data_IF_850869249393
#
_entry.id   IF_850869249393
#
_cell.length_a   1.000
_cell.length_b   1.000
_cell.length_c   1.000
_cell.angle_alpha   90.00
_cell.angle_beta   90.00
_cell.angle_gamma   90.00
#
_symmetry.space_group_name_H-M   'P 1'
#
loop_
_entity.id
_entity.type
_entity.pdbx_description
1 polymer ?
#
# COMPACT_ATOMS: atom_id res chain seq x y z
N UNK A 1 7.54 8.09 10.85
CA UNK A 1 5.74 9.62 11.02
C UNK A 1 5.53 9.81 10.25
N UNK A 2 4.48 10.04 9.66
CA UNK A 2 3.59 10.78 8.58
C UNK A 2 2.75 11.26 9.51
N UNK A 3 2.71 12.58 8.57
CA UNK A 3 1.22 13.14 9.18
C UNK A 3 1.12 13.46 7.18
N UNK A 4 -0.34 13.29 6.88
CA UNK A 4 -1.11 13.41 5.31
C UNK A 4 -1.91 14.79 5.09
N UNK A 5 -1.74 15.86 4.41
CA UNK A 5 -2.33 16.75 4.36
C UNK A 5 -3.12 16.96 2.85
N UNK A 6 -4.34 17.14 2.48
CA UNK A 6 -4.56 17.07 1.29
C UNK A 6 -5.34 18.55 1.39
N UNK A 7 -5.04 19.36 0.36
CA UNK A 7 -5.60 20.54 0.42
C UNK A 7 -6.38 21.11 -0.91
N UNK A 8 -7.36 21.03 -1.04
CA UNK A 8 -8.42 21.65 -2.11
C UNK A 8 -8.17 20.73 -3.29
N UNK A 9 -7.39 19.68 -3.07
CA UNK A 9 -7.07 18.40 -3.82
C UNK A 9 -8.14 17.98 -5.22
N UNK A 10 -7.66 18.37 -6.07
CA UNK A 10 -8.64 17.84 -7.78
C UNK A 10 -8.24 17.23 -8.41
N UNK A 11 -8.70 16.19 -8.80
CA UNK A 11 -8.45 15.28 -10.38
C UNK A 11 -9.46 15.58 -11.30
N UNK A 12 -8.65 16.57 -12.51
CA UNK A 12 -9.70 16.19 -13.64
C UNK A 12 -8.29 15.72 -15.05
N UNK A 13 -9.32 14.54 -15.38
CA UNK A 13 -8.79 13.95 -16.51
C UNK A 13 -9.08 15.04 -18.13
N UNK A 14 -8.14 14.62 -19.09
CA UNK A 14 -7.95 15.59 -20.79
C UNK A 14 -9.62 15.16 -21.01
N UNK A 15 -10.31 14.38 -21.11
CA UNK A 15 -11.56 14.16 -21.39
C UNK A 15 -12.45 15.15 -20.26
N UNK A 16 -12.30 16.03 -19.82
CA UNK A 16 -12.82 17.32 -18.87
C UNK A 16 -13.66 16.60 -17.79
N UNK A 17 -13.74 14.92 -17.57
CA UNK A 17 -14.30 14.36 -16.34
C UNK A 17 -13.24 14.95 -15.25
N UNK A 18 -14.22 15.33 -13.91
CA UNK A 18 -13.79 15.58 -12.62
C UNK A 18 -14.11 14.27 -11.98
N UNK A 19 -12.42 13.18 -11.18
CA UNK A 19 -12.84 12.11 -10.66
C UNK A 19 -12.71 12.85 -9.26
N UNK A 20 -12.44 13.61 -8.93
CA UNK A 20 -11.99 14.57 -7.61
C UNK A 20 -12.31 15.85 -7.60
N UNK A 21 -12.71 16.03 -6.62
CA UNK A 21 -13.05 17.80 -6.73
C UNK A 21 -12.67 18.48 -5.31
N UNK A 22 -12.25 19.71 -4.94
CA UNK A 22 -11.85 20.16 -3.68
C UNK A 22 -11.94 19.01 -2.74
N UNK A 23 -11.43 18.04 -2.87
CA UNK A 23 -10.58 17.14 -1.75
C UNK A 23 -10.53 17.65 -0.62
N UNK A 24 -10.22 17.27 1.23
CA UNK A 24 -9.64 17.35 1.71
C UNK A 24 -9.68 17.08 2.80
N UNK A 25 -8.74 16.48 3.50
CA UNK A 25 -8.35 15.40 4.26
C UNK A 25 -6.47 15.80 5.15
N UNK A 26 -7.04 15.89 6.34
CA UNK A 26 -5.82 15.91 7.17
C UNK A 26 -5.85 14.83 8.34
N UNK A 27 -4.49 13.86 8.36
CA UNK A 27 -3.88 12.93 9.07
C UNK A 27 -2.89 13.31 10.11
N UNK A 28 -2.97 12.40 11.48
CA UNK A 28 -2.07 12.78 12.12
C UNK A 28 -0.91 11.73 11.88
N UNK A 29 0.24 11.72 12.16
CA UNK A 29 1.27 10.38 12.72
C UNK A 29 0.18 8.97 13.29
N UNK A 30 0.33 8.22 12.55
CA UNK A 30 -0.17 7.07 13.25
C UNK A 30 -1.81 6.84 13.57
N UNK A 31 -2.33 8.03 12.81
CA UNK A 31 -3.79 7.57 12.35
C UNK A 31 -3.68 6.04 11.45
N UNK A 32 -5.23 5.39 11.52
CA UNK A 32 -5.53 4.66 11.16
C UNK A 32 -6.88 5.57 10.44
N UNK A 33 -7.43 5.72 9.29
CA UNK A 33 -8.44 6.35 8.42
C UNK A 33 -9.14 5.58 7.47
N UNK A 34 -10.39 5.43 7.52
CA UNK A 34 -10.69 4.93 6.65
C UNK A 34 -11.47 5.28 5.44
N UNK A 35 -11.52 5.57 4.03
CA UNK A 35 -11.98 6.57 3.04
C UNK A 35 -13.10 5.48 3.05
N UNK A 36 -14.66 5.82 3.03
CA UNK A 36 -15.64 5.23 3.05
C UNK A 36 -16.40 6.13 1.59
N UNK A 37 -17.22 5.45 0.71
CA UNK A 37 -18.22 5.99 -0.43
C UNK A 37 -18.03 5.50 -1.11
N UNK A 38 -19.74 5.72 -2.52
CA UNK A 38 -19.86 4.78 -3.18
C UNK A 38 -19.09 4.15 -3.70
N UNK A 39 -19.55 3.26 -4.91
CA UNK A 39 -18.74 2.94 -6.43
C UNK A 39 -18.44 3.86 -6.92
N UNK A 40 -17.03 4.17 -7.53
CA UNK A 40 -16.70 5.10 -8.32
C UNK A 40 -16.77 6.82 -8.00
N UNK A 41 -16.60 6.93 -7.02
CA UNK A 41 -16.79 7.99 -5.96
C UNK A 41 -15.52 8.88 -6.14
N UNK A 42 -14.42 8.19 -6.59
CA UNK A 42 -12.83 8.76 -6.42
C UNK A 42 -12.49 8.12 -5.69
N UNK A 43 -12.23 7.48 -4.69
CA UNK A 43 -12.10 6.76 -3.84
C UNK A 43 -9.78 6.26 -4.56
N UNK A 44 -10.22 5.33 -5.31
CA UNK A 44 -9.12 4.81 -5.63
C UNK A 44 -8.22 5.99 -6.34
N UNK A 45 -8.89 7.02 -6.94
CA UNK A 45 -8.33 8.38 -7.98
C UNK A 45 -7.50 9.28 -6.27
N UNK A 46 -8.05 9.68 -5.12
CA UNK A 46 -7.09 10.00 -4.46
C UNK A 46 -5.97 9.32 -4.03
N UNK A 47 -6.13 8.04 -3.36
CA UNK A 47 -5.53 7.08 -3.14
C UNK A 47 -4.00 6.75 -3.93
N UNK A 48 -4.35 7.20 -5.40
CA UNK A 48 -3.35 7.17 -6.13
C UNK A 48 -2.55 8.80 -6.50
N UNK A 49 -3.27 9.34 -6.47
CA UNK A 49 -2.45 10.85 -6.21
C UNK A 49 -1.51 11.07 -5.39
N UNK A 50 -2.25 10.37 -4.40
CA UNK A 50 -0.99 10.20 -2.77
C UNK A 50 -0.07 9.48 -3.18
N UNK A 51 0.01 8.42 -3.57
CA UNK A 51 0.85 7.16 -4.16
C UNK A 51 1.56 8.13 -4.96
N UNK A 52 1.35 9.03 -6.24
CA UNK A 52 2.10 9.51 -7.25
C UNK A 52 2.18 8.72 -7.92
N UNK A 53 1.06 7.86 -8.64
CA UNK A 53 0.57 6.95 -9.82
C UNK A 53 -0.39 7.62 -10.62
N UNK A 54 -1.22 8.95 -10.38
CA UNK A 54 -1.64 10.07 -11.25
C UNK A 54 -1.25 11.15 -10.97
N UNK A 55 -1.37 11.95 -11.06
CA UNK A 55 -1.00 13.50 -11.08
C UNK A 55 -1.98 14.45 -10.32
N UNK A 56 -1.93 15.46 -9.23
CA UNK A 56 -2.72 16.04 -8.95
C UNK A 56 -2.56 17.36 -9.80
N UNK A 57 -4.63 17.77 -10.50
CA UNK A 57 -4.93 18.90 -11.11
C UNK A 57 -4.85 20.11 -10.44
N UNK A 58 -5.48 19.98 -8.99
CA UNK A 58 -5.29 21.50 -8.48
C UNK A 58 -5.22 20.93 -7.02
N UNK A 59 -4.86 21.78 -6.36
CA UNK A 59 -4.68 21.76 -4.73
C UNK A 59 -3.10 21.20 -4.79
N UNK A 60 -2.78 20.93 -3.24
CA UNK A 60 -1.61 20.91 -2.40
C UNK A 60 -2.05 19.36 -1.45
N UNK A 61 -1.04 18.25 -1.94
CA UNK A 61 -0.50 17.38 -1.08
C UNK A 61 0.65 17.32 -0.11
N UNK A 62 0.66 16.95 1.05
CA UNK A 62 1.65 17.15 2.01
C UNK A 62 2.58 15.98 2.52
N UNK A 63 3.42 15.17 3.02
CA UNK A 63 3.59 14.86 3.59
C UNK A 63 4.73 15.46 4.98
N UNK A 64 4.22 15.03 6.15
CA UNK A 64 5.54 15.26 7.29
C UNK A 64 5.67 17.16 6.53
N UNK A 65 4.84 17.84 6.38
CA UNK A 65 4.69 19.40 5.79
C UNK A 65 5.67 19.73 4.62
N UNK A 66 6.26 18.77 3.80
CA UNK A 66 6.50 18.82 2.94
C UNK A 66 5.39 18.49 1.44
N UNK A 67 5.43 20.03 0.60
CA UNK A 67 4.77 19.00 -1.20
C UNK A 67 5.63 17.81 -1.63
N UNK A 68 4.14 17.35 -2.08
CA UNK A 68 5.09 15.89 -2.52
C UNK A 68 4.23 15.93 -4.04
N UNK A 69 3.38 16.81 -4.74
CA UNK A 69 3.01 16.97 -5.91
C UNK A 69 3.84 16.54 -7.03
N UNK A 70 5.20 16.95 -6.80
CA UNK A 70 6.01 16.41 -8.18
C UNK A 70 7.07 15.48 -7.26
N UNK A 71 6.81 14.81 -6.33
CA UNK A 71 7.84 14.17 -5.88
C UNK A 71 7.21 12.64 -6.66
N UNK A 72 8.10 11.92 -7.28
CA UNK A 72 8.33 10.53 -7.98
C UNK A 72 7.69 9.61 -7.20
N UNK A 73 6.83 8.33 -7.33
CA UNK A 73 6.44 7.39 -6.62
C UNK A 73 7.50 7.18 -5.61
N UNK A 74 8.33 6.52 -6.02
CA UNK A 74 9.42 5.67 -5.60
C UNK A 74 10.34 6.48 -4.09
N UNK A 75 10.23 7.79 -4.23
CA UNK A 75 10.43 8.80 -3.31
C UNK A 75 9.89 8.95 -2.51
N UNK A 76 8.89 8.78 -2.59
CA UNK A 76 7.35 9.22 -1.04
C UNK A 76 7.47 8.77 -0.37
N UNK A 77 8.59 7.43 0.10
CA UNK A 77 7.93 6.61 1.19
C UNK A 77 7.02 6.18 1.98
N UNK A 78 6.19 5.85 0.35
CA UNK A 78 4.57 5.41 0.66
C UNK A 78 4.70 3.95 0.01
N UNK A 79 3.89 2.95 1.02
CA UNK A 79 3.47 1.77 0.01
C UNK A 79 1.83 1.87 -0.24
N UNK A 80 1.71 1.41 -1.60
CA UNK A 80 0.03 1.12 -2.37
C UNK A 80 0.07 -0.37 -2.09
N UNK A 81 -0.89 -0.96 -1.80
CA UNK A 81 -1.39 -2.31 -2.29
C UNK A 81 -2.60 -1.89 -2.75
N UNK A 82 -2.41 -2.65 -3.96
CA UNK A 82 -3.55 -2.15 -5.03
C UNK A 82 -4.81 -3.54 -4.92
N UNK A 83 -6.25 -2.88 -5.43
CA UNK A 83 -6.72 -4.06 -5.78
C UNK A 83 -6.17 -5.08 -6.23
N UNK A 84 -5.56 -4.74 -7.79
CA UNK A 84 -5.20 -5.61 -8.24
C UNK A 84 -3.94 -5.97 -8.41
N UNK A 85 -3.02 -6.87 -7.48
CA UNK A 85 -1.61 -6.13 -6.74
C UNK A 85 -0.45 -7.41 -8.18
N UNK A 86 0.56 -6.43 -8.33
CA UNK A 86 1.43 -6.72 -9.25
C UNK A 86 2.44 -7.29 -8.61
N UNK A 87 2.20 -8.86 -8.81
CA UNK A 87 3.06 -10.00 -8.18
C UNK A 87 4.46 -10.52 -9.40
N UNK A 88 5.40 -10.78 -9.02
CA UNK A 88 6.34 -11.34 -10.27
C UNK A 88 5.57 -12.43 -10.33
N UNK A 89 4.92 -12.67 -11.18
CA UNK A 89 4.67 -14.49 -11.79
C UNK A 89 5.69 -15.74 -11.18
N UNK A 90 6.63 -15.39 -11.85
CA UNK A 90 7.42 -16.04 -12.06
C UNK A 90 8.71 -16.60 -11.65
N UNK A 91 8.23 -15.64 -10.32
CA UNK A 91 9.56 -15.46 -8.54
C UNK A 91 8.68 -16.21 -7.47
N UNK A 92 9.27 -17.10 -6.78
CA UNK A 92 8.79 -17.05 -5.34
C UNK A 92 8.22 -16.53 -4.07
N UNK A 93 7.65 -16.95 -3.93
CA UNK A 93 7.06 -15.81 -2.37
C UNK A 93 8.20 -15.05 -2.00
N UNK A 94 9.75 -16.00 -1.63
CA UNK A 94 10.77 -15.38 -1.12
C UNK A 94 10.90 -14.02 -2.20
N UNK A 95 10.82 -14.64 -3.70
CA UNK A 95 11.84 -13.52 -4.33
C UNK A 95 10.87 -12.31 -4.32
N UNK A 96 9.48 -12.48 -4.28
CA UNK A 96 8.64 -11.31 -4.62
C UNK A 96 8.85 -10.43 -3.46
N UNK A 97 9.26 -10.95 -2.20
CA UNK A 97 9.23 -10.57 -0.92
C UNK A 97 10.88 -9.80 -0.66
N UNK A 98 11.67 -10.03 -1.50
CA UNK A 98 13.17 -9.86 -1.29
C UNK A 98 13.38 -8.67 -2.79
N UNK A 99 12.77 -8.73 -3.52
CA UNK A 99 13.21 -8.09 -4.57
C UNK A 99 13.08 -6.64 -4.21
N UNK A 100 12.42 -5.84 -3.72
CA UNK A 100 13.12 -4.01 -3.25
C UNK A 100 14.17 -4.05 -2.46
N UNK A 101 14.14 -4.87 -1.75
CA UNK A 101 15.38 -5.12 -0.79
C UNK A 101 17.13 -5.36 -1.59
N UNK A 102 16.89 -6.52 -2.75
CA UNK A 102 17.72 -6.91 -3.70
C UNK A 102 18.27 -5.53 -4.45
N UNK A 103 16.78 -4.68 -4.86
CA UNK A 103 17.70 -3.37 -5.94
C UNK A 103 18.42 -2.77 -5.09
N UNK A 104 17.60 -2.47 -3.73
CA UNK A 104 18.28 -1.27 -2.89
C UNK A 104 19.61 -2.05 -2.25
N UNK A 105 20.52 -3.54 -2.92
CA UNK A 105 21.72 -3.65 -2.52
C UNK A 105 21.76 -3.65 -0.80
N UNK A 106 21.05 -3.93 -0.43
CA UNK A 106 20.76 -4.80 0.98
C UNK A 106 21.55 -5.73 1.53
N UNK A 107 22.10 -5.79 2.29
CA UNK A 107 22.93 -7.21 2.61
C UNK A 107 21.85 -7.96 3.08
N UNK A 108 22.68 -9.47 2.55
CA UNK A 108 22.10 -10.58 3.06
C UNK A 108 20.94 -11.11 3.91
N UNK A 109 21.69 -10.74 5.36
CA UNK A 109 21.59 -10.92 6.46
C UNK A 109 20.49 -10.06 6.54
N UNK A 110 20.25 -8.89 6.42
CA UNK A 110 18.67 -7.76 6.19
C UNK A 110 17.68 -8.31 5.63
N UNK A 111 17.85 -8.78 4.42
CA UNK A 111 16.94 -9.61 3.36
C UNK A 111 16.70 -10.36 4.24
N UNK A 112 17.08 -11.39 4.62
CA UNK A 112 16.52 -12.58 5.46
C UNK A 112 15.66 -12.37 6.36
N UNK A 113 16.55 -11.23 7.42
CA UNK A 113 15.65 -11.19 8.64
C UNK A 113 14.16 -10.76 8.01
N UNK A 114 14.46 -9.40 7.24
CA UNK A 114 13.10 -8.23 6.54
C UNK A 114 12.28 -9.66 6.23
N UNK A 115 12.45 -10.63 5.46
CA UNK A 115 11.57 -11.52 4.70
C UNK A 115 10.74 -12.60 5.95
N UNK A 116 11.64 -13.00 6.69
CA UNK A 116 11.21 -13.81 8.22
C UNK A 116 10.55 -12.57 8.68
N UNK A 117 10.06 -11.83 9.17
CA UNK A 117 9.30 -11.20 9.71
C UNK A 117 8.14 -10.91 9.09
N UNK A 118 7.97 -10.76 7.63
CA UNK A 118 6.64 -10.50 7.17
C UNK A 118 6.42 -11.41 6.48
N UNK A 119 7.05 -12.75 6.53
CA UNK A 119 6.39 -14.36 6.47
C UNK A 119 5.71 -14.52 7.91
N UNK A 120 6.61 -15.04 9.07
CA UNK A 120 6.03 -14.68 10.20
C UNK A 120 4.31 -14.22 10.48
N UNK A 121 4.35 -12.77 10.55
CA UNK A 121 3.09 -11.61 10.36
C UNK A 121 1.95 -12.79 9.81
N UNK A 122 2.48 -13.01 8.29
CA UNK A 122 1.55 -13.34 7.61
C UNK A 122 1.17 -14.97 7.20
N UNK A 123 2.15 -15.45 7.73
CA UNK A 123 1.40 -17.20 7.79
C UNK A 123 2.36 -17.58 6.92
N UNK A 124 3.35 -16.87 6.07
CA UNK A 124 3.72 -17.30 4.73
C UNK A 124 4.96 -18.02 4.81
N UNK A 125 5.48 -18.58 5.79
CA UNK A 125 6.95 -19.11 6.21
C UNK A 125 7.14 -20.49 5.07
N UNK A 126 6.04 -21.83 5.42
CA UNK A 126 5.43 -22.65 4.58
C UNK A 126 5.83 -22.98 2.84
N UNK A 127 5.48 -21.43 2.76
CA UNK A 127 5.19 -20.87 1.24
C UNK A 127 6.28 -19.97 0.53
N UNK A 128 7.07 -19.61 1.42
CA UNK A 128 8.49 -18.79 1.12
C UNK A 128 9.23 -19.62 -0.94
N UNK A 129 9.24 -20.40 -0.56
CA UNK A 129 9.99 -21.32 -1.69
C UNK A 129 9.07 -21.91 -2.92
N UNK A 130 7.72 -21.42 -2.47
CA UNK A 130 6.39 -22.09 -3.31
C UNK A 130 6.10 -21.18 -4.50
N UNK A 131 5.92 -21.06 -5.83
CA UNK A 131 5.70 -20.13 -6.90
C UNK A 131 4.67 -19.50 -7.06
N UNK A 132 4.07 -18.53 -7.23
CA UNK A 132 2.90 -17.62 -7.23
C UNK A 132 1.63 -18.73 -8.20
N UNK A 133 2.14 -19.28 -9.20
CA UNK A 133 0.60 -20.26 -9.93
C UNK A 133 -0.20 -21.25 -8.50
N UNK A 134 0.81 -21.48 -7.62
CA UNK A 134 -0.14 -22.45 -6.86
C UNK A 134 -0.68 -21.84 -5.54
N UNK A 135 -0.42 -20.97 -5.85
CA UNK A 135 -1.19 -19.64 -4.22
C UNK A 135 -2.31 -19.60 -4.62
N UNK A 136 -3.23 -19.63 -3.72
CA UNK A 136 -4.79 -19.18 -3.79
C UNK A 136 -4.62 -17.91 -3.42
N UNK A 137 -5.94 -17.07 -4.30
CA UNK A 137 -5.77 -15.58 -4.27
C UNK A 137 -5.90 -15.05 -3.00
N UNK A 138 -5.85 -15.46 -1.63
CA UNK A 138 -5.87 -15.17 -0.40
C UNK A 138 -4.21 -15.16 -0.06
N UNK A 139 -4.03 -16.33 -0.01
CA UNK A 139 -2.12 -16.12 0.09
C UNK A 139 -1.39 -15.07 -0.86
N UNK A 140 -1.54 -15.05 -2.18
CA UNK A 140 -1.17 -14.07 -3.22
C UNK A 140 -1.16 -12.61 -2.44
N UNK A 141 -2.68 -12.27 -2.11
CA UNK A 141 -3.00 -11.09 -1.29
C UNK A 141 -1.68 -10.40 0.03
N UNK A 142 -1.73 -12.06 1.10
CA UNK A 142 -0.80 -12.07 1.85
C UNK A 142 0.71 -11.67 1.24
N UNK A 143 1.07 -11.93 0.20
CA UNK A 143 2.90 -11.82 -0.41
C UNK A 143 2.63 -10.47 -0.97
N UNK A 144 1.06 -9.62 -1.45
CA UNK A 144 1.42 -8.20 -1.90
C UNK A 144 1.74 -7.05 -0.55
N UNK A 145 1.00 -7.62 0.46
CA UNK A 145 0.60 -7.40 1.73
C UNK A 145 2.26 -7.27 2.38
N UNK A 146 3.20 -8.06 2.01
CA UNK A 146 4.61 -8.78 2.52
C UNK A 146 5.26 -7.75 1.76
N UNK A 147 5.29 -7.42 0.75
CA UNK A 147 5.77 -6.93 -0.36
C UNK A 147 5.88 -5.38 -0.10
N UNK A 148 4.79 -4.91 0.58
CA UNK A 148 4.55 -3.51 0.97
C UNK A 148 5.04 -3.32 2.70
N UNK A 149 5.11 -4.48 3.68
CA UNK A 149 5.95 -4.23 4.49
C UNK A 149 6.86 -3.96 4.67
N UNK A 150 7.96 -5.09 4.32
CA UNK A 150 9.33 -5.22 4.14
C UNK A 150 9.84 -3.79 3.86
N UNK A 151 9.36 -3.03 3.24
CA UNK A 151 9.68 -1.75 2.39
C UNK A 151 9.88 -0.23 3.72
N UNK A 152 9.02 -0.48 4.86
CA UNK A 152 8.89 0.02 5.95
C UNK A 152 8.72 1.72 5.60
N UNK A 153 7.45 1.68 4.74
CA UNK A 153 7.07 2.72 4.47
C UNK A 153 6.46 4.16 5.77
N UNK A 154 6.14 4.60 5.86
CA UNK A 154 5.85 5.58 6.72
C UNK A 154 4.06 6.18 6.43
N UNK A 155 3.75 5.79 4.96
CA UNK A 155 2.37 5.73 4.57
C UNK A 155 1.78 4.57 4.31
N UNK A 156 0.77 3.49 4.59
CA UNK A 156 0.22 2.78 3.84
C UNK A 156 -1.34 2.85 3.38
N UNK A 157 -1.22 2.81 2.00
CA UNK A 157 -2.58 2.72 1.11
C UNK A 157 -3.21 1.71 0.90
N UNK A 158 -4.10 1.28 1.08
CA UNK A 158 -4.95 0.35 0.87
C UNK A 158 -5.95 0.53 -0.57
N UNK A 159 -6.13 0.30 -1.70
CA UNK A 159 -7.47 0.56 -2.73
C UNK A 159 -8.00 -1.02 -2.38
N UNK A 160 -9.23 -1.19 -1.81
CA UNK A 160 -9.93 -2.66 -1.78
C UNK A 160 -9.06 -3.32 -1.88
N UNK A 161 -8.41 -3.44 -0.72
CA UNK A 161 -7.29 -5.06 -0.65
C UNK A 161 -8.42 -6.20 -0.24
N UNK A 162 -9.63 -6.01 0.21
CA UNK A 162 -10.21 -7.14 0.47
C UNK A 162 -11.28 -7.29 -0.30
N UNK A 163 -11.57 -6.63 -1.80
CA UNK A 163 -12.52 -6.83 -2.71
C UNK A 163 -12.33 -8.62 -3.39
N UNK A 164 -13.05 -9.26 -3.64
CA UNK A 164 -12.67 -10.58 -4.32
C UNK A 164 -12.89 -11.59 -3.51
N UNK A 165 -12.50 -11.56 -1.98
CA UNK A 165 -12.05 -12.73 -1.28
C UNK A 165 -13.48 -13.25 -0.57
N UNK A 166 -13.29 -13.97 -0.20
CA UNK A 166 -14.23 -14.66 0.49
C UNK A 166 -14.22 -14.41 1.83
N UNK A 167 -15.26 -14.61 2.65
CA UNK A 167 -15.33 -13.42 4.35
C UNK A 167 -14.23 -13.76 5.11
N UNK A 168 -13.99 -15.73 5.33
CA UNK A 168 -13.05 -15.80 6.17
C UNK A 168 -11.77 -15.32 6.01
N UNK A 169 -11.59 -14.87 4.56
CA UNK A 169 -10.40 -14.05 4.13
C UNK A 169 -10.07 -12.75 4.65
N UNK A 170 -11.34 -12.54 4.33
CA UNK A 170 -11.38 -10.62 4.71
C UNK A 170 -10.94 -10.59 5.90
N UNK A 171 -11.57 -11.55 6.95
CA UNK A 171 -11.77 -11.14 8.22
C UNK A 171 -10.48 -11.39 8.42
N UNK A 172 -9.23 -12.60 7.96
CA UNK A 172 -7.89 -12.57 8.48
C UNK A 172 -7.13 -11.42 8.16
N UNK A 173 -7.14 -10.82 6.66
CA UNK A 173 -6.20 -9.65 5.80
C UNK A 173 -6.47 -8.88 6.64
N UNK A 174 -7.85 -8.32 7.34
CA UNK A 174 -8.08 -7.26 8.02
C UNK A 174 -7.52 -7.33 9.34
N UNK A 175 -7.35 -8.62 10.28
CA UNK A 175 -6.67 -8.63 11.65
C UNK A 175 -4.80 -7.82 11.33
N UNK A 176 -4.91 -8.95 9.88
CA UNK A 176 -3.55 -8.44 9.58
C UNK A 176 -2.89 -7.39 9.42
N UNK A 177 -3.59 -6.04 9.19
CA UNK A 177 -3.86 -4.70 9.09
C UNK A 177 -3.43 -3.93 10.07
N UNK A 178 -4.57 -4.49 10.76
CA UNK A 178 -5.00 -3.85 12.36
C UNK A 178 -3.36 -4.35 13.31
N UNK A 179 -3.22 -5.81 13.42
CA UNK A 179 -1.90 -6.46 13.78
C UNK A 179 -0.09 -5.28 13.07
N UNK A 180 -0.17 -5.13 12.03
CA UNK A 180 0.36 -4.04 11.55
C UNK A 180 0.18 -2.75 11.92
N UNK A 181 -0.74 -1.90 11.72
CA UNK A 181 -0.77 -0.99 12.42
C UNK A 181 -0.53 -0.85 14.07
N UNK A 182 -0.55 -1.95 15.05
CA UNK A 182 -0.28 -1.69 15.96
C UNK A 182 0.86 -2.16 16.62
N UNK A 183 1.96 -2.95 15.50
CA UNK A 183 3.15 -3.13 15.82
C UNK A 183 4.03 -1.74 15.65
N UNK A 184 3.51 -1.33 14.33
CA UNK A 184 4.23 -0.41 14.09
C UNK A 184 3.93 0.91 14.36
N UNK A 185 2.91 1.19 14.44
CA UNK A 185 2.42 2.64 14.97
C UNK A 185 2.22 3.20 13.21
N UNK A 186 2.63 2.67 12.01
CA UNK A 186 2.15 3.20 10.59
C UNK A 186 0.82 4.40 10.44
N UNK A 187 0.65 5.11 9.70
CA UNK A 187 -0.25 6.01 9.39
C UNK A 187 -0.77 5.13 8.30
N UNK A 188 -2.02 4.72 8.56
CA UNK A 188 -3.19 3.60 7.41
C UNK A 188 -4.19 4.82 6.64
N UNK A 189 -3.77 4.59 5.38
CA UNK A 189 -5.50 5.23 4.76
C UNK A 189 -5.67 3.98 3.91
N UNK A 190 -6.55 3.55 4.57
CA UNK A 190 -7.48 2.35 3.90
C UNK A 190 -9.04 2.87 2.79
#
# INVERSE_FOLDING_TARGET
>A
MAKLSLRHVSKRYPNGFWAVKDFNLEMEDGEFVILTGSPKCGKSTVLRMIAGAEDVTEGILELDGKPINDVEPKDREIAMVFQYYSLYKNMTVYDNLSFGMKLKKCSTEQIEAAVKEAADMLGLEELLNRRLKILSEGQKKRVALGRAIIRKPKLFLFDEPLNGLDEKVQVQIRTEIEKLHERYGTTILY
#
